data_IF_027439239379
#
_entry.id   IF_027439239379
#
_cell.length_a   1.000
_cell.length_b   1.000
_cell.length_c   1.000
_cell.angle_alpha   90.00
_cell.angle_beta   90.00
_cell.angle_gamma   90.00
#
_symmetry.space_group_name_H-M   'P 1'
#
loop_
_entity.id
_entity.type
_entity.pdbx_description
1 polymer ?
#
# COMPACT_ATOMS: atom_id res chain seq x y z
N UNK A 1 -16.69 14.76 2.87
CA UNK A 1 -15.85 14.33 2.00
C UNK A 1 -14.50 15.14 2.22
N UNK A 2 -13.09 14.63 2.07
CA UNK A 2 -12.14 15.67 1.78
C UNK A 2 -11.96 16.71 0.90
N UNK A 3 -12.45 15.89 -0.73
CA UNK A 3 -13.19 17.21 -1.47
C UNK A 3 -13.57 18.22 -1.09
N UNK A 4 -14.71 17.67 -0.26
CA UNK A 4 -15.51 18.78 -0.34
C UNK A 4 -15.32 19.88 0.84
N UNK A 5 -14.40 19.42 1.73
CA UNK A 5 -13.40 20.34 2.92
C UNK A 5 -12.64 21.30 2.01
N UNK A 6 -11.66 20.72 1.20
CA UNK A 6 -11.00 21.58 0.51
C UNK A 6 -11.96 22.78 -0.65
N UNK A 7 -12.88 22.55 -1.04
CA UNK A 7 -14.04 23.30 -2.14
C UNK A 7 -13.95 24.20 -1.23
N UNK A 8 -14.85 23.80 -0.30
CA UNK A 8 -15.36 24.73 0.64
C UNK A 8 -13.96 25.40 1.56
N UNK A 9 -12.87 25.32 1.91
CA UNK A 9 -12.00 26.39 2.18
C UNK A 9 -11.76 27.17 1.06
N UNK A 10 -11.58 26.66 0.17
CA UNK A 10 -11.68 27.68 -1.48
C UNK A 10 -12.20 28.33 -1.38
N UNK A 11 -13.77 28.32 -1.12
CA UNK A 11 -14.86 28.96 -1.26
C UNK A 11 -15.20 30.03 -0.40
N UNK A 12 -14.72 29.63 0.75
CA UNK A 12 -14.74 30.60 1.81
C UNK A 12 -13.30 31.87 1.50
N UNK A 13 -12.53 31.28 0.92
CA UNK A 13 -11.57 32.59 0.83
C UNK A 13 -11.94 33.35 -0.19
N UNK A 14 -12.45 33.13 -1.41
CA UNK A 14 -13.06 33.60 -2.64
C UNK A 14 -14.13 34.45 -2.27
N UNK A 15 -14.93 34.56 -1.12
CA UNK A 15 -16.03 35.01 -1.21
C UNK A 15 -17.64 34.35 -1.40
N UNK A 16 -17.09 33.23 -1.93
CA UNK A 16 -18.65 32.38 -2.38
C UNK A 16 -19.56 32.31 -1.46
N UNK A 17 -20.37 33.22 -1.67
CA UNK A 17 -22.34 32.37 -0.34
C UNK A 17 -22.63 31.85 -0.81
N UNK A 18 -22.57 31.42 -2.06
CA UNK A 18 -23.84 29.92 -2.42
C UNK A 18 -23.04 28.82 -2.44
N UNK A 19 -24.29 28.25 -1.67
CA UNK A 19 -23.77 27.17 -1.06
C UNK A 19 -24.11 25.55 -2.15
N UNK A 20 -22.76 25.01 -2.45
CA UNK A 20 -22.42 24.26 -3.60
C UNK A 20 -23.67 23.21 -4.27
N UNK A 21 -24.71 22.86 -3.19
CA UNK A 21 -25.80 21.88 -3.52
C UNK A 21 -26.69 22.76 -4.08
N UNK A 22 -26.73 23.77 -3.91
CA UNK A 22 -27.77 24.78 -3.92
C UNK A 22 -28.05 25.50 -5.87
N UNK A 23 -26.51 25.97 -6.03
CA UNK A 23 -26.05 25.88 -7.17
C UNK A 23 -27.03 25.19 -8.34
N UNK A 24 -27.51 25.86 -9.54
CA UNK A 24 -27.80 25.38 -11.03
C UNK A 24 -26.83 24.54 -11.23
N UNK A 25 -27.02 23.60 -12.71
CA UNK A 25 -25.45 23.29 -13.37
C UNK A 25 -24.61 24.17 -13.86
N UNK A 26 -24.93 25.26 -14.09
CA UNK A 26 -24.58 26.20 -15.07
C UNK A 26 -23.18 26.89 -14.03
N UNK A 27 -24.06 27.50 -13.12
CA UNK A 27 -23.26 27.91 -11.84
C UNK A 27 -22.31 27.41 -10.95
N UNK A 28 -22.80 25.86 -10.97
CA UNK A 28 -21.81 25.30 -10.53
C UNK A 28 -20.53 24.98 -11.60
N UNK A 29 -20.73 24.74 -12.70
CA UNK A 29 -19.57 24.30 -13.49
C UNK A 29 -19.10 25.90 -13.83
N UNK A 30 -19.05 27.31 -13.71
CA UNK A 30 -18.45 28.26 -13.35
C UNK A 30 -17.93 28.09 -12.17
N UNK A 31 -18.19 27.82 -10.73
CA UNK A 31 -17.39 27.36 -9.86
C UNK A 31 -16.60 26.94 -10.05
N UNK A 32 -17.06 25.27 -10.64
CA UNK A 32 -15.56 24.31 -10.29
C UNK A 32 -14.65 24.94 -11.76
N UNK A 33 -15.05 25.57 -12.48
CA UNK A 33 -13.82 26.26 -13.26
C UNK A 33 -12.87 27.15 -12.46
N UNK A 34 -12.93 27.86 -11.79
CA UNK A 34 -11.82 28.65 -10.91
C UNK A 34 -12.01 27.96 -9.79
N UNK A 35 -12.07 26.89 -9.28
CA UNK A 35 -11.58 26.22 -8.38
C UNK A 35 -10.40 25.27 -8.69
N UNK A 36 -10.86 24.61 -10.46
CA UNK A 36 -9.86 23.58 -10.49
C UNK A 36 -8.72 24.32 -11.14
N UNK A 37 -8.88 25.54 -11.36
CA UNK A 37 -7.50 26.65 -12.07
C UNK A 37 -6.70 26.77 -10.66
N UNK A 38 -7.49 27.13 -9.65
CA UNK A 38 -6.51 27.61 -8.41
C UNK A 38 -6.20 26.56 -7.34
N UNK A 39 -6.65 25.55 -7.31
CA UNK A 39 -6.90 24.94 -6.11
C UNK A 39 -5.19 24.22 -6.03
N UNK A 40 -4.99 24.67 -4.48
CA UNK A 40 -3.65 24.23 -4.22
C UNK A 40 -3.64 23.17 -2.94
N UNK A 41 -2.33 22.49 -2.68
CA UNK A 41 -2.02 22.06 -1.25
C UNK A 41 -2.30 22.87 0.13
N UNK A 42 -2.15 22.69 0.74
CA UNK A 42 -2.03 23.43 2.03
C UNK A 42 0.00 24.16 2.40
N UNK A 43 0.51 23.40 1.19
CA UNK A 43 1.73 24.11 0.87
C UNK A 43 1.63 25.12 -0.29
N UNK A 44 0.95 25.52 -0.95
CA UNK A 44 0.56 26.18 -1.95
C UNK A 44 1.02 25.76 -2.96
N UNK A 45 1.20 24.48 -3.30
CA UNK A 45 1.57 23.68 -4.29
C UNK A 45 0.57 23.03 -5.24
N UNK A 46 0.83 23.02 -6.37
CA UNK A 46 -0.32 22.13 -7.08
C UNK A 46 -0.44 20.64 -7.17
N UNK A 47 -1.76 20.23 -7.17
CA UNK A 47 -2.35 18.90 -6.61
C UNK A 47 -1.45 18.27 -8.07
N UNK A 48 -1.52 16.80 -7.52
CA UNK A 48 -1.16 16.07 -8.86
C UNK A 48 -2.25 15.87 -9.50
N UNK A 49 -2.39 15.25 -10.59
CA UNK A 49 -3.34 15.04 -11.41
C UNK A 49 -4.20 13.71 -10.66
N UNK A 50 -3.59 12.80 -10.31
CA UNK A 50 -4.98 11.73 -9.25
C UNK A 50 -5.56 12.67 -8.16
N UNK A 51 -5.07 13.07 -7.70
CA UNK A 51 -6.05 14.14 -6.30
C UNK A 51 -6.73 15.06 -7.27
N UNK A 52 -6.26 15.57 -8.41
CA UNK A 52 -7.42 16.19 -8.90
C UNK A 52 -8.67 15.77 -9.70
N UNK A 53 -8.44 14.63 -9.85
CA UNK A 53 -9.36 13.86 -10.33
C UNK A 53 -10.52 13.05 -9.20
N UNK A 54 -9.55 12.75 -8.27
CA UNK A 54 -10.04 12.13 -7.47
C UNK A 54 -11.27 13.45 -6.32
N UNK A 55 -10.65 15.02 -6.40
CA UNK A 55 -11.67 15.71 -6.23
C UNK A 55 -12.86 15.91 -7.06
N UNK A 56 -12.56 16.02 -8.17
CA UNK A 56 -13.95 15.85 -8.90
C UNK A 56 -14.97 14.77 -8.66
N UNK A 57 -14.39 13.60 -8.22
CA UNK A 57 -15.24 12.26 -8.44
C UNK A 57 -15.74 12.62 -6.17
N UNK A 58 -15.12 12.89 -5.79
CA UNK A 58 -15.62 13.02 -4.47
C UNK A 58 -16.48 14.18 -4.30
N UNK A 59 -16.87 15.66 -5.39
CA UNK A 59 -17.39 16.04 -5.24
C UNK A 59 -18.84 15.39 -6.12
N UNK A 60 -18.86 15.07 -7.09
CA UNK A 60 -20.22 14.76 -7.18
C UNK A 60 -20.41 13.57 -6.44
N UNK A 61 -19.79 12.75 -5.51
CA UNK A 61 -20.01 11.96 -4.70
C UNK A 61 -20.97 12.93 -3.73
N UNK A 62 -20.06 13.77 -2.99
CA UNK A 62 -21.21 14.24 -2.53
C UNK A 62 -22.52 14.91 -2.62
N UNK A 63 -22.59 15.66 -4.01
CA UNK A 63 -23.75 16.43 -4.50
C UNK A 63 -24.73 15.22 -4.70
N UNK A 64 -24.20 13.96 -4.94
CA UNK A 64 -24.87 12.40 -5.29
C UNK A 64 -25.84 12.03 -4.38
N UNK A 65 -25.24 11.77 -3.10
CA UNK A 65 -25.12 11.19 -2.02
C UNK A 65 -26.82 12.24 -1.18
N UNK A 66 -27.07 11.47 -0.30
CA UNK A 66 -28.05 11.87 0.63
C UNK A 66 -27.21 13.01 1.53
N UNK A 67 -28.08 14.17 1.99
CA UNK A 67 -29.44 14.84 1.65
C UNK A 67 -30.13 14.90 -0.03
N UNK A 68 -28.84 15.14 -0.70
CA UNK A 68 -28.90 16.23 -1.78
C UNK A 68 -29.30 15.51 -3.02
N UNK A 69 -28.81 14.30 -3.28
CA UNK A 69 -29.17 13.29 -4.27
C UNK A 69 -29.61 14.18 -5.60
N UNK A 70 -28.62 14.80 -6.03
CA UNK A 70 -28.59 15.60 -7.44
C UNK A 70 -28.57 14.81 -8.56
N UNK A 71 -28.09 13.59 -8.60
CA UNK A 71 -28.20 12.81 -9.88
C UNK A 71 -27.08 13.11 -11.03
N UNK A 72 -26.35 13.96 -10.12
CA UNK A 72 -25.47 14.34 -11.28
C UNK A 72 -24.12 13.32 -12.23
N UNK A 73 -23.73 13.89 -13.13
CA UNK A 73 -22.88 13.54 -13.54
C UNK A 73 -21.75 14.41 -14.46
N UNK A 74 -20.61 14.51 -13.74
CA UNK A 74 -19.78 15.61 -14.16
C UNK A 74 -19.04 14.93 -15.11
N UNK A 75 -18.74 13.89 -15.52
CA UNK A 75 -17.84 13.77 -16.60
C UNK A 75 -19.09 13.44 -17.72
N UNK A 76 -20.10 13.37 -17.32
CA UNK A 76 -21.31 12.87 -19.09
C UNK A 76 -21.94 14.08 -19.40
N UNK A 77 -22.81 14.99 -18.28
CA UNK A 77 -23.34 15.84 -18.51
C UNK A 77 -22.98 17.27 -19.16
N UNK A 78 -22.96 17.36 -20.45
CA UNK A 78 -22.58 18.42 -20.77
C UNK A 78 -22.91 20.01 -20.33
N UNK A 79 -23.45 19.88 -19.40
CA UNK A 79 -23.66 21.13 -18.38
C UNK A 79 -22.27 21.72 -17.91
N UNK A 80 -21.19 20.47 -17.55
CA UNK A 80 -19.92 20.30 -16.54
C UNK A 80 -18.66 21.27 -18.29
N UNK A 81 -19.27 21.36 -19.62
CA UNK A 81 -18.10 21.40 -20.28
C UNK A 81 -16.74 22.06 -20.49
N UNK A 82 -17.07 22.96 -19.67
CA UNK A 82 -16.26 24.20 -19.13
C UNK A 82 -15.33 23.74 -18.23
N UNK A 83 -15.78 23.22 -17.21
CA UNK A 83 -14.90 22.90 -15.90
C UNK A 83 -13.89 21.58 -16.16
N UNK A 84 -14.63 20.43 -17.08
CA UNK A 84 -14.24 19.89 -17.35
C UNK A 84 -12.74 19.99 -18.78
N UNK A 85 -13.02 20.92 -18.89
CA UNK A 85 -12.17 21.64 -20.07
C UNK A 85 -10.50 22.46 -19.52
N UNK A 86 -11.05 22.83 -18.37
CA UNK A 86 -10.05 24.13 -17.44
C UNK A 86 -9.32 22.92 -16.42
N UNK A 87 -10.08 21.69 -16.11
CA UNK A 87 -9.26 20.28 -15.04
C UNK A 87 -8.66 19.61 -16.25
N UNK A 88 -9.17 19.68 -17.52
CA UNK A 88 -7.86 18.81 -18.71
C UNK A 88 -6.85 19.89 -19.16
N UNK A 89 -7.11 21.23 -19.55
CA UNK A 89 -5.32 21.77 -19.89
C UNK A 89 -5.07 22.01 -18.59
N UNK A 90 -5.64 21.87 -17.84
CA UNK A 90 -4.72 21.91 -16.08
C UNK A 90 -3.28 20.65 -16.47
N UNK A 91 -4.12 19.33 -16.57
CA UNK A 91 -3.61 18.14 -16.42
C UNK A 91 -2.40 18.11 -17.82
N UNK A 92 -3.15 18.34 -18.67
CA UNK A 92 -2.23 18.72 -20.18
C UNK A 92 -1.00 19.39 -19.90
N UNK A 93 -1.11 20.67 -19.25
CA UNK A 93 0.15 21.61 -18.43
C UNK A 93 1.08 20.89 -17.39
N UNK A 94 0.41 19.80 -16.72
CA UNK A 94 1.65 19.50 -15.83
C UNK A 94 2.43 18.13 -16.54
N UNK A 95 1.78 17.42 -17.61
CA UNK A 95 2.41 16.29 -18.35
C UNK A 95 3.43 17.71 -19.11
N UNK A 96 3.44 18.52 -19.76
CA UNK A 96 3.84 19.07 -20.58
C UNK A 96 5.59 19.68 -19.88
N UNK A 97 5.09 20.03 -18.49
CA UNK A 97 6.17 20.49 -17.59
C UNK A 97 7.28 19.27 -16.84
N UNK A 98 6.90 18.00 -17.40
CA UNK A 98 7.26 16.40 -16.57
C UNK A 98 6.77 16.36 -15.30
N UNK A 99 5.96 17.04 -14.78
CA UNK A 99 5.08 17.23 -13.37
C UNK A 99 4.27 15.85 -13.13
N UNK A 100 3.94 15.22 -14.17
CA UNK A 100 3.38 13.80 -14.36
C UNK A 100 4.30 12.72 -13.88
N UNK A 101 5.31 12.67 -13.76
CA UNK A 101 6.27 11.55 -13.39
C UNK A 101 6.05 11.34 -12.19
N UNK A 102 5.19 10.25 -11.67
CA UNK A 102 5.65 9.35 -10.74
C UNK A 102 6.51 9.18 -10.34
N UNK A 103 7.23 9.87 -9.04
CA UNK A 103 8.24 8.99 -8.64
C UNK A 103 8.26 7.96 -8.22
N UNK A 104 8.73 6.70 -8.80
CA UNK A 104 9.03 5.07 -9.13
C UNK A 104 9.45 5.51 -7.26
N UNK A 105 9.18 4.73 -6.52
CA UNK A 105 10.03 4.28 -5.70
C UNK A 105 11.39 4.03 -5.64
N UNK A 106 12.74 3.74 -4.81
CA UNK A 106 13.79 3.63 -5.38
C UNK A 106 13.68 2.42 -5.13
N UNK A 107 14.37 1.57 -6.28
CA UNK A 107 14.81 0.11 -6.00
C UNK A 107 15.76 -0.18 -5.07
N UNK A 108 16.01 -1.30 -4.49
CA UNK A 108 16.91 -1.66 -3.45
C UNK A 108 17.93 -1.74 -4.40
N UNK A 109 18.95 -1.14 -4.17
CA UNK A 109 20.30 -1.50 -4.58
C UNK A 109 21.09 -2.45 -4.47
N UNK A 110 22.27 -3.20 -5.64
CA UNK A 110 22.89 -4.18 -4.88
C UNK A 110 23.85 -4.29 -4.08
N UNK A 111 24.05 -3.04 -3.42
CA UNK A 111 24.60 -2.78 -2.66
C UNK A 111 24.67 -2.63 -1.22
N UNK A 112 23.09 -2.05 -1.47
CA UNK A 112 22.07 -2.31 -0.07
C UNK A 112 22.13 -3.19 0.09
N UNK A 113 21.82 -4.11 -0.90
CA UNK A 113 20.73 -6.20 -0.76
C UNK A 113 22.23 -6.67 -0.23
N UNK A 114 23.71 -6.24 -0.30
CA UNK A 114 24.64 -7.07 -0.24
C UNK A 114 25.17 -6.49 1.24
N UNK A 115 24.59 -5.07 1.94
CA UNK A 115 25.16 -5.00 3.32
C UNK A 115 23.69 -5.60 4.01
N UNK A 116 22.53 -5.42 3.48
CA UNK A 116 21.41 -5.79 4.72
C UNK A 116 21.67 -7.69 4.71
N UNK A 117 22.25 -8.20 3.61
CA UNK A 117 22.65 -9.66 3.64
C UNK A 117 23.29 -10.26 4.73
N UNK A 118 24.37 -9.06 5.23
CA UNK A 118 25.60 -9.56 5.91
C UNK A 118 25.68 -8.85 6.99
N UNK A 119 23.97 -8.12 7.58
CA UNK A 119 24.23 -7.33 8.64
C UNK A 119 23.13 -8.26 9.90
N UNK A 120 23.38 -7.92 11.08
CA UNK A 120 22.64 -8.38 12.18
C UNK A 120 21.33 -8.20 11.59
N UNK A 121 20.43 -7.19 11.27
CA UNK A 121 19.46 -6.94 10.91
C UNK A 121 18.65 -7.89 10.56
N UNK A 122 19.04 -8.57 9.93
CA UNK A 122 18.35 -10.09 9.37
C UNK A 122 18.53 -11.17 10.16
N UNK A 123 19.25 -10.89 11.00
CA UNK A 123 20.29 -12.10 12.14
C UNK A 123 18.97 -13.26 12.16
N UNK A 124 18.72 -14.81 12.02
CA UNK A 124 17.65 -15.35 12.57
C UNK A 124 17.90 -16.25 13.58
N UNK A 125 19.30 -16.27 14.60
CA UNK A 125 19.56 -16.01 15.64
C UNK A 125 18.89 -15.41 16.72
N UNK A 126 17.94 -14.46 16.41
CA UNK A 126 17.31 -13.24 17.09
C UNK A 126 15.87 -13.40 16.80
N UNK A 127 15.04 -13.02 18.23
CA UNK A 127 13.56 -13.46 17.75
C UNK A 127 13.07 -12.31 16.40
N UNK A 128 13.71 -10.42 16.96
CA UNK A 128 13.69 -9.47 15.58
C UNK A 128 14.10 -9.36 14.27
N UNK A 129 15.45 -10.57 14.27
CA UNK A 129 16.29 -10.89 12.67
C UNK A 129 15.47 -11.61 12.03
N UNK A 130 14.54 -13.08 12.98
CA UNK A 130 14.27 -13.68 11.97
C UNK A 130 13.09 -13.62 12.01
N UNK A 131 12.56 -12.27 12.38
CA UNK A 131 11.20 -11.64 11.84
C UNK A 131 11.27 -11.12 10.99
N UNK A 132 11.81 -9.92 10.80
CA UNK A 132 12.52 -9.27 9.71
C UNK A 132 12.95 -9.93 8.87
N UNK A 133 13.61 -10.73 8.52
CA UNK A 133 14.22 -11.41 7.57
C UNK A 133 13.28 -12.41 7.01
N UNK A 134 12.25 -12.90 7.62
CA UNK A 134 10.95 -13.64 7.12
C UNK A 134 10.07 -12.50 6.55
N UNK A 135 9.78 -11.61 7.04
CA UNK A 135 9.32 -10.84 6.34
C UNK A 135 9.63 -9.89 5.41
N UNK A 136 10.86 -9.68 5.03
CA UNK A 136 12.08 -9.35 3.96
C UNK A 136 11.14 -10.57 2.59
N UNK A 137 11.54 -12.31 2.74
CA UNK A 137 11.66 -13.41 1.95
C UNK A 137 10.15 -13.30 1.51
N UNK A 138 9.32 -13.46 2.61
CA UNK A 138 7.58 -13.35 2.33
C UNK A 138 7.26 -11.54 1.41
N UNK A 139 8.00 -10.66 1.82
CA UNK A 139 7.14 -9.67 0.69
C UNK A 139 8.18 -9.74 -0.21
N UNK A 140 8.98 -10.30 -0.69
CA UNK A 140 10.20 -10.28 -2.13
C UNK A 140 9.13 -11.37 -3.10
N UNK A 141 8.68 -12.91 -2.14
CA UNK A 141 8.23 -13.90 -3.13
C UNK A 141 6.74 -13.56 -3.58
N UNK A 142 6.16 -13.24 -2.34
CA UNK A 142 5.06 -13.06 -2.74
C UNK A 142 4.28 -12.03 -2.64
N UNK A 143 4.85 -10.78 -2.90
CA UNK A 143 4.45 -9.53 -2.92
C UNK A 143 3.08 -8.70 -2.27
N UNK A 144 2.43 -9.64 -1.11
CA UNK A 144 1.20 -9.30 -0.58
C UNK A 144 0.88 -7.92 -0.31
N UNK A 145 -0.29 -7.65 -1.38
CA UNK A 145 -1.14 -6.71 -1.03
C UNK A 145 -1.39 -5.45 0.13
N UNK A 146 -0.19 -4.80 0.44
CA UNK A 146 0.08 -3.81 1.61
C UNK A 146 -0.58 -4.77 2.62
N UNK A 147 -0.29 -3.38 3.43
CA UNK A 147 -0.29 -4.03 4.81
C UNK A 147 -1.23 -4.62 5.60
N UNK A 148 -2.30 -5.06 4.62
CA UNK A 148 -3.50 -5.42 5.08
C UNK A 148 -3.52 -6.85 4.81
N UNK A 149 -3.12 -7.39 3.87
CA UNK A 149 -2.75 -8.99 3.20
C UNK A 149 -2.05 -9.29 4.22
N UNK A 150 -0.99 -8.66 4.62
CA UNK A 150 0.19 -9.39 5.52
C UNK A 150 -0.71 -9.33 6.61
N UNK A 151 -1.12 -8.58 7.13
CA UNK A 151 -2.18 -8.57 8.70
C UNK A 151 -2.76 -9.85 8.72
N UNK A 152 -3.83 -10.53 7.42
CA UNK A 152 -4.27 -12.00 7.57
C UNK A 152 -3.36 -13.58 6.92
N UNK A 153 -2.03 -13.25 7.23
CA UNK A 153 -1.22 -14.66 6.64
C UNK A 153 -1.52 -15.51 8.36
N UNK A 154 -1.60 -16.51 8.07
CA UNK A 154 -1.26 -17.62 9.75
C UNK A 154 -0.62 -18.71 8.87
N UNK A 155 0.01 -19.22 9.75
CA UNK A 155 0.92 -20.26 9.68
C UNK A 155 0.45 -21.73 8.37
N UNK A 156 -0.81 -21.49 8.06
CA UNK A 156 -1.39 -22.73 7.40
C UNK A 156 -1.56 -21.98 5.62
N UNK A 157 -1.21 -20.48 5.51
CA UNK A 157 -0.64 -19.85 4.65
C UNK A 157 0.30 -20.39 3.71
N UNK A 158 1.24 -21.15 4.11
CA UNK A 158 2.74 -21.10 3.59
C UNK A 158 2.24 -22.89 3.26
N UNK A 159 2.56 -23.70 2.53
CA UNK A 159 3.12 -25.01 1.96
C UNK A 159 4.76 -25.42 1.84
N UNK A 160 5.29 -26.25 2.73
CA UNK A 160 6.57 -26.59 2.52
C UNK A 160 6.00 -28.18 1.59
N UNK A 161 6.83 -28.15 0.33
CA UNK A 161 6.68 -29.33 -0.19
C UNK A 161 8.36 -29.48 -1.36
N UNK A 162 8.26 -30.44 -2.06
CA UNK A 162 9.46 -30.96 -2.89
C UNK A 162 9.31 -30.93 -4.52
N UNK A 163 9.57 -30.50 -5.33
CA UNK A 163 9.60 -30.61 -6.41
C UNK A 163 9.89 -31.72 -7.08
N UNK A 164 9.58 -31.98 -9.09
CA UNK A 164 9.91 -33.06 -9.31
C UNK A 164 11.44 -33.47 -9.36
N UNK A 165 12.45 -32.91 -9.28
CA UNK A 165 13.65 -33.19 -8.74
C UNK A 165 13.95 -32.98 -7.15
N UNK A 166 12.95 -33.33 -6.40
CA UNK A 166 13.51 -33.38 -4.93
C UNK A 166 13.67 -32.41 -4.16
N UNK A 167 13.64 -31.06 -5.50
CA UNK A 167 14.53 -29.47 -4.52
C UNK A 167 13.11 -29.07 -3.77
N UNK A 168 13.72 -28.76 -2.11
CA UNK A 168 12.38 -28.13 -1.38
C UNK A 168 11.99 -26.41 -1.38
N UNK A 169 11.32 -26.44 -1.62
CA UNK A 169 10.27 -25.36 -1.49
C UNK A 169 9.38 -24.68 -0.59
N UNK A 170 8.79 -23.60 -0.24
CA UNK A 170 7.38 -22.99 0.21
C UNK A 170 7.00 -22.28 -0.87
N UNK A 171 5.65 -22.36 -0.89
CA UNK A 171 5.00 -22.02 -1.80
C UNK A 171 3.73 -21.43 -0.88
N UNK A 172 2.81 -20.37 -1.38
CA UNK A 172 0.95 -20.22 -0.68
C UNK A 172 -0.19 -21.22 -1.08
N UNK A 173 -0.46 -21.83 0.14
CA UNK A 173 -1.61 -22.48 0.29
C UNK A 173 -2.51 -22.04 -0.67
N UNK A 174 -3.53 -21.10 -0.51
CA UNK A 174 -4.21 -20.58 -1.81
C UNK A 174 -4.22 -19.46 -2.16
N UNK A 175 -4.77 -19.21 -3.04
CA UNK A 175 -5.28 -17.42 -4.08
C UNK A 175 -6.27 -16.46 -3.04
N UNK A 176 -5.55 -15.94 -2.32
CA UNK A 176 -7.30 -15.52 -1.28
C UNK A 176 -7.67 -14.14 -2.23
N UNK A 177 -9.20 -14.73 -1.63
CA UNK A 177 -10.08 -13.29 -2.19
C UNK A 177 -9.59 -11.83 -1.89
N UNK A 178 -9.46 -10.90 -2.65
CA UNK A 178 -8.90 -9.82 -2.32
C UNK A 178 -9.71 -8.70 -3.14
N UNK A 179 -9.45 -7.08 -3.23
CA UNK A 179 -10.40 -6.36 -3.02
C UNK A 179 -10.61 -6.10 -4.59
N UNK A 180 -9.44 -6.43 -5.58
CA UNK A 180 -9.67 -6.79 -6.86
C UNK A 180 -9.61 -8.15 -7.55
N UNK A 181 -9.43 -9.04 -6.43
CA UNK A 181 -9.68 -10.54 -7.02
C UNK A 181 -10.71 -10.68 -6.35
N UNK A 182 -11.76 -10.56 -6.21
CA UNK A 182 -13.04 -11.23 -4.78
C UNK A 182 -13.55 -12.63 -5.30
N UNK A 183 -12.86 -13.39 -6.35
CA UNK A 183 -13.52 -14.72 -6.67
C UNK A 183 -15.25 -13.87 -7.33
N UNK A 184 -15.59 -13.80 -8.79
CA UNK A 184 -15.92 -13.77 -9.57
C UNK A 184 -16.20 -14.49 -10.97
N UNK A 185 -17.23 -13.67 -11.97
CA UNK A 185 -16.85 -14.44 -13.34
C UNK A 185 -16.40 -13.57 -13.86
N UNK A 186 -16.05 -12.02 -13.34
CA UNK A 186 -14.53 -11.69 -14.06
C UNK A 186 -13.39 -11.35 -13.24
N UNK A 187 -13.03 -12.46 -12.70
CA UNK A 187 -11.90 -12.84 -11.65
C UNK A 187 -10.85 -13.11 -12.72
N UNK A 188 -9.63 -11.96 -13.02
CA UNK A 188 -8.37 -12.55 -13.49
C UNK A 188 -7.57 -13.65 -12.78
N UNK A 189 -7.14 -14.69 -13.57
CA UNK A 189 -6.19 -15.49 -12.60
C UNK A 189 -5.36 -14.94 -11.60
N UNK A 190 -4.85 -15.33 -10.39
CA UNK A 190 -4.10 -14.85 -9.55
C UNK A 190 -2.72 -15.74 -9.89
N UNK A 191 -1.96 -15.11 -10.75
CA UNK A 191 -0.22 -15.88 -10.31
C UNK A 191 -0.15 -15.53 -9.23
N UNK A 192 -0.14 -15.39 -7.93
CA UNK A 192 0.68 -15.87 -6.41
C UNK A 192 0.86 -17.04 -5.91
N UNK A 193 0.39 -17.91 -6.33
CA UNK A 193 0.36 -19.77 -6.33
C UNK A 193 1.44 -19.94 -7.07
N UNK A 194 2.38 -19.00 -7.70
CA UNK A 194 3.26 -19.71 -8.54
C UNK A 194 4.38 -19.45 -8.14
N UNK A 195 4.40 -18.61 -7.26
CA UNK A 195 5.53 -17.93 -6.41
C UNK A 195 6.67 -19.53 -5.67
N UNK A 196 7.51 -19.72 -5.83
CA UNK A 196 8.76 -20.46 -4.94
C UNK A 196 9.58 -20.37 -4.07
N UNK A 197 9.95 -20.26 -3.61
CA UNK A 197 10.92 -20.31 -2.63
C UNK A 197 11.56 -21.35 -1.95
N UNK A 198 12.75 -21.74 -2.97
CA UNK A 198 13.42 -22.90 -2.88
C UNK A 198 14.51 -22.82 -1.50
N UNK A 199 14.93 -23.79 -0.90
CA UNK A 199 15.83 -23.87 -0.03
C UNK A 199 17.34 -23.47 -0.68
N UNK A 200 17.95 -22.39 0.29
CA UNK A 200 19.30 -22.24 -1.17
C UNK A 200 20.15 -22.44 0.87
N UNK A 201 21.84 -22.35 0.42
CA UNK A 201 22.91 -22.56 1.52
C UNK A 201 23.24 -21.34 1.70
N UNK A 202 22.29 -20.37 2.04
CA UNK A 202 22.68 -18.66 2.22
C UNK A 202 22.09 -18.89 4.03
N UNK A 203 23.49 -18.44 4.92
CA UNK A 203 23.11 -18.14 5.95
C UNK A 203 21.72 -17.49 6.58
N UNK A 204 21.39 -16.59 5.84
CA UNK A 204 20.01 -15.86 6.06
C UNK A 204 19.13 -16.00 5.01
N UNK A 205 18.72 -17.59 3.91
CA UNK A 205 18.21 -18.15 3.44
C UNK A 205 16.23 -18.34 3.90
N UNK A 206 15.78 -17.64 3.45
CA UNK A 206 14.30 -17.19 3.69
C UNK A 206 13.23 -18.14 4.11
N UNK A 207 14.07 -20.13 3.64
CA UNK A 207 13.40 -20.81 3.55
C UNK A 207 13.34 -22.02 4.78
N UNK A 208 14.69 -21.57 5.24
CA UNK A 208 14.27 -22.18 6.81
C UNK A 208 14.40 -21.34 7.85
N UNK A 209 15.06 -20.01 7.07
CA UNK A 209 14.44 -19.08 8.02
C UNK A 209 12.37 -19.27 8.34
N UNK A 210 11.94 -18.83 7.43
CA UNK A 210 10.66 -19.63 7.66
C UNK A 210 9.92 -20.79 8.69
N UNK A 211 10.96 -21.58 7.88
CA UNK A 211 10.33 -23.11 8.73
C UNK A 211 10.58 -22.60 10.21
N UNK A 212 11.81 -22.14 10.53
CA UNK A 212 12.00 -21.62 12.33
C UNK A 212 11.27 -20.81 12.56
N UNK A 213 10.89 -19.84 12.01
CA UNK A 213 10.02 -18.48 12.59
C UNK A 213 8.48 -19.60 12.90
N UNK A 214 8.40 -20.15 11.86
CA UNK A 214 6.58 -21.20 12.05
C UNK A 214 6.84 -22.04 13.63
N UNK A 215 7.94 -22.81 13.64
CA UNK A 215 8.26 -23.28 15.08
C UNK A 215 8.42 -22.34 16.51
N UNK A 216 8.27 -21.23 16.09
CA UNK A 216 8.81 -20.10 17.42
C UNK A 216 7.70 -19.09 17.65
N UNK A 217 6.71 -19.61 16.71
CA UNK A 217 5.43 -18.74 16.98
C UNK A 217 4.53 -18.98 18.19
N UNK A 218 4.18 -17.95 18.58
CA UNK A 218 2.87 -18.72 19.38
C UNK A 218 1.97 -19.51 19.05
N UNK A 219 1.35 -20.44 20.09
CA UNK A 219 0.55 -21.88 19.69
C UNK A 219 -1.11 -20.43 19.54
N UNK A 220 -1.29 -19.81 20.63
CA UNK A 220 -2.56 -19.49 20.62
C UNK A 220 -2.96 -18.41 19.89
N UNK A 221 -1.83 -17.46 19.18
CA UNK A 221 -1.80 -16.43 18.07
C UNK A 221 -2.28 -17.55 16.68
N UNK A 222 -3.07 -16.97 16.12
CA UNK A 222 -3.46 -17.57 14.57
C UNK A 222 -2.43 -16.38 13.54
N UNK A 223 -2.55 -15.03 13.81
CA UNK A 223 -1.90 -14.53 12.80
C UNK A 223 -0.24 -14.64 12.63
N UNK A 224 0.14 -14.84 11.92
CA UNK A 224 1.55 -14.91 11.16
C UNK A 224 2.47 -14.27 12.24
N UNK A 225 2.59 -13.37 11.72
CA UNK A 225 3.34 -11.91 11.96
C UNK A 225 2.72 -11.62 13.54
N UNK A 226 3.56 -11.86 14.30
CA UNK A 226 3.49 -11.20 15.78
C UNK A 226 4.80 -10.79 16.37
N UNK A 227 4.18 -9.73 17.54
CA UNK A 227 5.62 -9.32 18.50
C UNK A 227 6.74 -10.14 18.71
N UNK A 228 8.07 -9.75 19.16
CA UNK A 228 9.23 -10.64 19.35
C UNK A 228 9.11 -10.18 20.88
N UNK A 229 8.97 -11.15 21.71
CA UNK A 229 9.51 -11.12 23.00
C UNK A 229 10.41 -10.79 24.06
N UNK A 230 10.27 -9.84 24.65
CA UNK A 230 11.22 -9.07 25.19
C UNK A 230 12.15 -9.58 26.11
N UNK A 231 12.07 -11.03 26.67
CA UNK A 231 12.65 -11.98 27.37
C UNK A 231 12.71 -12.93 26.82
N UNK A 232 13.39 -13.59 26.11
CA UNK A 232 13.70 -14.82 25.19
C UNK A 232 15.13 -15.40 25.13
N UNK A 233 15.10 -16.66 25.26
CA UNK A 233 16.06 -17.44 24.62
C UNK A 233 16.40 -18.10 24.30
N UNK A 234 17.55 -18.96 23.29
CA UNK A 234 17.14 -19.68 21.84
C UNK A 234 16.65 -20.51 22.31
N UNK A 235 17.25 -21.34 23.44
CA UNK A 235 16.51 -22.72 23.82
C UNK A 235 15.08 -22.54 24.06
N UNK A 236 14.19 -21.55 23.62
CA UNK A 236 12.68 -20.79 24.13
C UNK A 236 11.93 -21.77 23.19
N UNK A 237 11.21 -22.44 23.03
CA UNK A 237 10.05 -23.11 22.40
C UNK A 237 8.97 -22.53 21.42
N UNK A 238 9.56 -20.92 22.18
CA UNK A 238 8.23 -19.77 21.56
C UNK A 238 9.24 -18.46 21.69
N UNK A 239 9.69 -17.64 20.84
CA UNK A 239 10.05 -16.56 20.81
C UNK A 239 9.49 -15.25 20.43
N UNK A 240 7.55 -15.72 19.97
CA UNK A 240 6.71 -14.85 20.16
C UNK A 240 5.94 -14.37 20.77
N UNK A 241 5.18 -13.42 21.02
CA UNK A 241 4.15 -13.40 22.08
C UNK A 241 2.96 -13.30 21.07
N UNK A 242 1.83 -13.88 22.62
CA UNK A 242 0.59 -13.88 21.43
C UNK A 242 -0.20 -12.55 21.62
N UNK A 243 0.44 -11.75 20.29
CA UNK A 243 0.07 -10.70 20.33
C UNK A 243 0.62 -10.20 18.67
N UNK A 244 -0.49 -10.41 18.04
CA UNK A 244 -0.30 -9.94 16.14
C UNK A 244 0.46 -8.31 15.96
N UNK A 245 1.15 -8.43 14.88
CA UNK A 245 1.62 -6.98 14.68
C UNK A 245 0.62 -6.03 13.86
N UNK A 246 0.73 -4.98 14.41
CA UNK A 246 -0.21 -3.75 13.73
C UNK A 246 0.50 -3.68 12.26
N UNK A 247 -1.22 -3.04 11.36
CA UNK A 247 -0.98 -3.01 10.14
C UNK A 247 -0.13 -2.06 9.89
N UNK A 248 0.15 -0.86 10.97
CA UNK A 248 0.93 0.38 10.63
C UNK A 248 2.57 -0.61 10.81
N UNK A 249 2.86 -0.99 11.90
CA UNK A 249 4.42 -1.78 11.93
C UNK A 249 4.67 -2.87 10.55
N UNK A 250 3.70 -3.79 10.07
CA UNK A 250 4.10 -4.58 8.95
C UNK A 250 4.00 -2.88 7.86
N UNK A 251 3.54 -2.20 7.77
CA UNK A 251 3.60 -0.68 6.73
C UNK A 251 4.77 -0.16 6.25
N UNK A 252 5.48 0.18 7.95
CA UNK A 252 7.03 0.67 7.66
C UNK A 252 7.85 -0.33 8.16
N UNK A 253 7.58 -1.26 8.17
CA UNK A 253 8.77 -3.00 8.21
C UNK A 253 10.13 -2.68 7.11
N UNK A 254 9.85 -2.13 6.17
CA UNK A 254 11.31 -2.08 5.09
C UNK A 254 12.09 -0.81 5.70
N UNK A 255 11.60 0.23 6.15
CA UNK A 255 11.81 1.35 6.75
C UNK A 255 12.67 1.06 7.78
N UNK A 256 12.01 0.67 8.65
CA UNK A 256 12.74 0.21 10.01
C UNK A 256 14.08 -0.59 9.55
N UNK A 257 13.46 -1.16 9.04
CA UNK A 257 14.95 -2.58 8.19
C UNK A 257 15.88 -1.33 7.63
N UNK A 258 15.56 -0.53 6.85
CA UNK A 258 16.80 0.37 6.28
C UNK A 258 17.66 1.11 6.86
N UNK A 259 16.69 2.15 8.36
CA UNK A 259 16.96 2.68 9.39
C UNK A 259 17.84 1.79 10.32
N UNK A 260 17.86 0.56 10.85
CA UNK A 260 18.81 0.01 11.77
C UNK A 260 19.82 -0.90 10.76
N UNK A 261 19.43 -1.15 9.25
CA UNK A 261 20.70 -1.46 9.02
C UNK A 261 21.82 -0.55 8.17
N UNK A 262 21.26 0.78 8.55
CA UNK A 262 21.94 1.89 7.75
C UNK A 262 22.49 2.06 6.42
N UNK A 263 21.21 1.43 5.45
CA UNK A 263 21.41 1.24 4.32
C UNK A 263 21.58 3.22 3.67
N UNK A 264 22.02 3.35 2.25
CA UNK A 264 22.26 3.96 1.79
C UNK A 264 20.58 5.16 1.48
N UNK A 265 19.78 4.69 1.89
CA UNK A 265 18.94 5.26 1.95
C UNK A 265 17.33 4.43 2.87
N UNK A 266 16.63 5.64 2.77
CA UNK A 266 15.24 4.79 3.88
C UNK A 266 14.35 3.90 2.45
N UNK A 267 14.26 3.21 2.52
CA UNK A 267 12.94 2.13 1.56
C UNK A 267 12.26 1.95 2.66
N UNK A 268 11.07 1.82 1.49
CA UNK A 268 9.51 1.78 1.60
C UNK A 268 9.37 0.43 1.11
N UNK A 269 8.06 -0.28 1.76
CA UNK A 269 7.55 -1.33 1.44
C UNK A 269 7.35 -2.13 -0.25
N UNK A 270 7.21 -0.53 -1.02
CA UNK A 270 7.64 -1.14 -2.30
C UNK A 270 8.33 -0.45 -3.31
N UNK A 271 9.43 -0.31 -1.88
CA UNK A 271 10.96 -0.63 -2.78
C UNK A 271 11.30 -1.48 -3.77
#
# INVERSE_FOLDING_TARGET
>A
SQSFKTLSQWSKQRNIQQELHEMDDKTLDKCLCQFYAEVKNQQGEDYSKSTLIGLKHGLERYLNCPPYNRGLSMSYNPAFKMSNSVLNAKIVSFKKQGKENVVHKPVLEAEDLTKLKNSDVLNVSTPLGLLRNVWFHVSLFWCRRGREGQRKLTKDSFVFTEDANGEAFVTMAHSEASKNHPGGIHDNESFENLGRMYKTDAENDGFSALQLFITKLHPSCEAFFQYPKRKWSPADNTWYENKPLGVNTLGNMMKTISEAASLSKVYTNHS
#
